data_IF_715801718016
#
_entry.id   IF_715801718016
#
_cell.length_a   1.000
_cell.length_b   1.000
_cell.length_c   1.000
_cell.angle_alpha   90.00
_cell.angle_beta   90.00
_cell.angle_gamma   90.00
#
_symmetry.space_group_name_H-M   'P 1'
#
loop_
_entity.id
_entity.type
_entity.pdbx_description
1 polymer ?
#
# COMPACT_ATOMS: atom_id res chain seq x y z
N UNK A 1 2.48 14.73 16.05
CA UNK A 1 2.24 15.62 14.66
C UNK A 1 2.43 13.31 14.33
N UNK A 2 1.46 12.82 13.79
CA UNK A 2 1.78 11.63 13.24
C UNK A 2 1.93 11.73 12.25
N UNK A 3 2.48 11.07 11.71
CA UNK A 3 2.94 10.64 10.25
C UNK A 3 2.60 9.33 10.33
N UNK A 4 0.97 9.66 9.91
CA UNK A 4 0.35 7.56 9.57
C UNK A 4 0.98 7.49 8.18
N UNK A 5 1.83 6.89 8.51
CA UNK A 5 2.32 6.05 6.89
C UNK A 5 1.29 5.08 7.04
N UNK A 6 0.24 5.55 5.96
CA UNK A 6 -0.56 4.68 5.46
C UNK A 6 0.13 4.25 4.27
N UNK A 7 0.82 2.67 4.64
CA UNK A 7 0.94 2.15 3.62
C UNK A 7 0.44 1.63 2.43
N UNK A 8 0.73 2.28 1.73
CA UNK A 8 0.13 2.32 0.26
C UNK A 8 0.41 1.52 -0.67
N UNK A 9 0.50 0.09 -0.40
CA UNK A 9 0.38 -0.80 -0.01
C UNK A 9 -0.29 -1.71 -1.38
N UNK A 10 -0.52 -1.24 -2.26
CA UNK A 10 -1.71 -2.19 -3.45
C UNK A 10 -2.02 -1.54 -4.81
N UNK A 11 -0.68 -0.80 -5.10
CA UNK A 11 -0.89 -0.61 -6.70
C UNK A 11 -1.70 -1.74 -7.12
N UNK A 12 -2.86 -2.40 -7.31
CA UNK A 12 -3.37 -3.42 -8.50
C UNK A 12 -4.38 -4.14 -7.01
N UNK A 13 -5.38 -4.30 -7.17
CA UNK A 13 -6.33 -5.34 -6.91
C UNK A 13 -6.58 -6.58 -7.83
N UNK A 14 -5.43 -6.73 -8.69
CA UNK A 14 -5.15 -7.45 -9.60
C UNK A 14 -3.67 -8.35 -9.01
N UNK A 15 -2.87 -7.56 -8.18
CA UNK A 15 -1.51 -8.30 -7.63
C UNK A 15 -1.86 -8.59 -6.50
N UNK A 16 -3.05 -8.29 -5.84
CA UNK A 16 -3.56 -8.80 -4.66
C UNK A 16 -4.08 -10.45 -4.76
N UNK A 17 -5.19 -10.39 -5.80
CA UNK A 17 -5.62 -11.79 -6.14
C UNK A 17 -4.47 -12.75 -6.63
N UNK A 18 -3.24 -12.32 -6.92
CA UNK A 18 -2.02 -12.94 -7.39
C UNK A 18 -1.10 -13.03 -6.06
N UNK A 19 -1.12 -12.54 -5.36
CA UNK A 19 -0.16 -12.76 -4.39
C UNK A 19 -0.83 -13.93 -3.16
N UNK A 20 -2.47 -14.19 -3.42
CA UNK A 20 -3.08 -14.79 -2.21
C UNK A 20 -3.80 -16.13 -2.79
N UNK A 21 -4.02 -15.59 -4.05
CA UNK A 21 -3.63 -17.61 -4.78
C UNK A 21 -2.95 -17.70 -5.81
N UNK A 22 -1.34 -17.47 -4.52
CA UNK A 22 -0.06 -18.89 -5.04
C UNK A 22 -0.39 -19.85 -6.32
N UNK A 23 -1.56 -20.57 -6.53
CA UNK A 23 -1.72 -21.33 -7.21
C UNK A 23 -2.94 -20.73 -8.47
N UNK A 24 -3.05 -19.40 -8.80
CA UNK A 24 -3.67 -19.32 -10.27
C UNK A 24 -3.06 -19.72 -11.71
N UNK A 25 -3.61 -20.34 -12.16
CA UNK A 25 -2.43 -21.02 -14.11
C UNK A 25 -2.08 -19.52 -14.32
N UNK A 26 -2.68 -18.03 -14.03
CA UNK A 26 -2.46 -17.31 -14.89
C UNK A 26 -1.12 -16.11 -14.08
N UNK A 27 -1.14 -16.68 -13.07
CA UNK A 27 -0.16 -15.89 -12.06
C UNK A 27 1.29 -16.47 -12.15
N UNK A 28 2.17 -16.18 -13.49
CA UNK A 28 3.70 -16.03 -13.65
C UNK A 28 4.77 -16.09 -11.72
N UNK A 29 4.00 -15.14 -11.62
CA UNK A 29 4.35 -14.51 -10.01
C UNK A 29 4.55 -15.57 -8.60
N UNK A 30 5.28 -16.31 -8.05
CA UNK A 30 5.82 -16.83 -7.33
C UNK A 30 6.53 -16.86 -6.42
N UNK A 31 6.67 -15.98 -5.95
CA UNK A 31 8.60 -15.29 -5.20
C UNK A 31 7.59 -15.23 -3.53
N UNK A 32 6.63 -15.15 -3.05
CA UNK A 32 6.19 -14.57 -2.09
C UNK A 32 5.88 -13.01 -1.91
N UNK A 33 6.51 -13.20 -0.55
CA UNK A 33 6.47 -11.56 0.09
C UNK A 33 8.00 -10.66 -0.42
N UNK A 34 9.05 -11.36 -0.38
CA UNK A 34 10.70 -11.36 -0.26
C UNK A 34 10.73 -9.75 -1.67
N UNK A 35 10.32 -10.53 -3.05
CA UNK A 35 10.43 -9.56 -3.88
C UNK A 35 9.83 -8.21 -4.19
N UNK A 36 8.44 -8.28 -3.04
CA UNK A 36 7.23 -6.81 -3.18
C UNK A 36 8.14 -5.65 -2.89
N UNK A 37 8.34 -4.94 -3.52
CA UNK A 37 8.72 -3.45 -3.21
C UNK A 37 7.12 -2.78 -2.32
N UNK A 38 7.17 -2.02 -1.13
CA UNK A 38 6.27 -1.33 -0.28
C UNK A 38 6.80 0.31 -0.91
N UNK A 39 5.94 1.12 -1.15
CA UNK A 39 5.59 2.52 -1.52
C UNK A 39 5.13 2.93 -0.45
N UNK A 40 5.81 3.98 0.24
CA UNK A 40 5.44 4.94 1.32
C UNK A 40 4.97 6.35 0.64
N UNK A 41 3.69 6.89 1.33
CA UNK A 41 3.24 8.06 0.74
C UNK A 41 2.92 8.96 2.35
N UNK A 42 2.80 10.16 1.82
CA UNK A 42 2.16 10.97 3.10
C UNK A 42 0.21 11.13 2.70
N UNK A 43 -0.57 10.62 3.44
CA UNK A 43 -1.50 10.52 3.54
C UNK A 43 -2.42 11.97 3.05
N UNK A 44 -2.37 13.14 3.90
CA UNK A 44 -2.93 14.31 3.59
C UNK A 44 -2.38 14.85 2.45
N UNK A 45 -0.88 14.39 2.11
CA UNK A 45 -0.41 15.45 0.89
C UNK A 45 -0.97 14.80 -0.62
N UNK A 46 -1.54 13.19 -0.24
CA UNK A 46 -2.37 12.15 -1.18
C UNK A 46 -3.38 12.91 -1.59
N UNK A 47 -4.63 13.02 -0.05
CA UNK A 47 -5.61 13.71 -0.39
C UNK A 47 -5.59 14.77 -1.04
N UNK A 48 -5.24 16.08 -0.30
CA UNK A 48 -4.62 17.41 -1.02
C UNK A 48 -4.63 17.47 -2.47
N UNK A 49 -3.34 16.37 -3.51
CA UNK A 49 -3.15 16.20 -4.55
C UNK A 49 -4.35 15.76 -5.29
N UNK A 50 -5.58 14.84 -4.55
CA UNK A 50 -6.29 14.00 -5.62
C UNK A 50 -7.65 15.28 -5.67
N UNK A 51 -8.02 16.29 -4.43
CA UNK A 51 -9.13 17.36 -4.63
C UNK A 51 -8.29 18.55 -5.32
N UNK A 52 -7.33 18.65 -5.42
CA UNK A 52 -6.65 19.08 -6.79
C UNK A 52 -6.98 18.32 -7.96
N UNK A 53 -6.71 17.53 -7.97
CA UNK A 53 -7.10 16.79 -9.80
C UNK A 53 -8.40 16.36 -9.73
N UNK A 54 -9.59 16.85 -8.86
CA UNK A 54 -10.42 16.06 -9.46
C UNK A 54 -10.95 14.56 -8.90
N UNK A 55 -10.15 13.90 -8.31
CA UNK A 55 -10.00 12.21 -8.36
C UNK A 55 -10.67 12.18 -6.79
N UNK A 56 -11.36 10.99 -6.99
CA UNK A 56 -12.08 10.96 -5.74
C UNK A 56 -10.97 10.05 -5.25
N UNK A 57 -11.01 9.67 -3.98
CA UNK A 57 -10.42 9.12 -2.68
C UNK A 57 -11.49 8.51 -1.54
N UNK A 58 -10.97 7.28 -1.07
CA UNK A 58 -11.63 6.25 0.15
C UNK A 58 -11.13 5.88 0.78
N UNK A 59 -10.86 5.42 2.08
CA UNK A 59 -10.11 4.21 2.80
C UNK A 59 -11.57 3.04 2.80
N UNK A 60 -11.13 2.11 3.15
CA UNK A 60 -12.06 1.17 3.31
C UNK A 60 -11.64 0.47 5.05
N UNK A 61 -12.47 0.31 6.03
CA UNK A 61 -12.73 -0.06 7.23
C UNK A 61 -12.32 -1.71 7.15
N UNK A 62 -11.79 -2.55 5.56
CA UNK A 62 -12.17 -4.40 5.77
C UNK A 62 -11.04 -4.14 4.25
N UNK A 63 -11.58 -4.98 3.79
CA UNK A 63 -11.18 -6.05 2.32
C UNK A 63 -12.20 -4.98 1.56
N UNK A 64 -11.72 -4.35 0.61
CA UNK A 64 -11.94 -3.64 -0.25
C UNK A 64 -12.96 -4.70 -1.85
N UNK A 65 -12.21 -6.14 -2.06
CA UNK A 65 -12.87 -7.11 -2.58
C UNK A 65 -13.85 -7.53 -1.72
N UNK A 66 -14.15 -7.32 -0.53
CA UNK A 66 -15.38 -8.22 -0.31
C UNK A 66 -16.66 -7.90 -0.20
N UNK A 67 -17.47 -9.15 -0.43
CA UNK A 67 -19.09 -8.58 -0.62
C UNK A 67 -19.22 -7.51 -0.13
N UNK A 68 -19.48 -7.40 0.81
CA UNK A 68 -19.92 -6.32 2.26
C UNK A 68 -18.53 -5.14 2.30
N UNK A 69 -18.10 -4.34 2.00
CA UNK A 69 -17.04 -3.56 2.48
C UNK A 69 -17.75 -2.05 3.11
N UNK A 70 -17.24 -1.48 4.28
CA UNK A 70 -17.09 -0.02 4.50
C UNK A 70 -16.43 1.00 4.02
N UNK A 71 -17.08 2.07 3.31
CA UNK A 71 -15.68 2.91 3.29
C UNK A 71 -15.90 4.83 3.09
N UNK A 72 -15.33 5.10 3.04
CA UNK A 72 -14.80 6.42 4.04
C UNK A 72 -14.40 7.48 3.41
N UNK A 73 -15.00 8.77 2.92
CA UNK A 73 -14.22 9.57 2.16
C UNK A 73 -13.63 10.85 2.85
N UNK A 74 -13.78 10.79 4.67
CA UNK A 74 -13.13 11.74 5.38
C UNK A 74 -12.56 11.70 6.49
N UNK A 75 -11.08 12.47 6.08
CA UNK A 75 -10.37 12.16 7.13
C UNK A 75 -10.20 12.18 8.35
N UNK A 76 -11.57 12.87 9.34
CA UNK A 76 -11.79 12.93 10.51
C UNK A 76 -12.50 11.98 10.78
N UNK A 77 -12.90 10.52 9.99
CA UNK A 77 -12.92 9.37 10.13
C UNK A 77 -11.98 7.86 10.52
N UNK A 78 -10.78 8.98 10.33
CA UNK A 78 -9.78 7.73 10.43
C UNK A 78 -9.60 7.30 11.49
N UNK A 79 -10.11 7.45 12.40
CA UNK A 79 -10.31 6.57 13.70
C UNK A 79 -11.06 5.93 13.58
N UNK A 80 -12.04 5.30 12.86
CA UNK A 80 -12.97 3.89 12.63
C UNK A 80 -12.01 3.27 12.13
N UNK A 81 -10.66 2.96 11.62
CA UNK A 81 -9.97 2.31 11.43
C UNK A 81 -9.52 1.44 12.54
N UNK A 82 -9.77 -0.11 12.38
CA UNK A 82 -8.84 -1.03 13.65
C UNK A 82 -7.58 -0.76 13.02
N UNK A 83 -6.48 0.08 13.97
CA UNK A 83 -5.00 0.14 13.72
C UNK A 83 -4.72 -0.88 14.19
N UNK A 84 -5.18 -1.65 15.40
CA UNK A 84 -4.46 -2.75 16.17
C UNK A 84 -4.45 -3.91 15.32
N UNK A 85 -5.39 -4.15 14.55
CA UNK A 85 -5.54 -4.77 13.39
C UNK A 85 -4.60 -4.70 12.36
N UNK A 86 -4.59 -3.41 11.87
CA UNK A 86 -3.72 -2.67 10.53
C UNK A 86 -1.84 -3.12 10.98
N UNK A 87 -1.46 -2.90 12.78
CA UNK A 87 -0.65 -3.36 12.79
C UNK A 87 0.24 -4.67 13.22
N UNK A 88 -1.24 -5.47 13.38
CA UNK A 88 -0.89 -6.69 14.06
C UNK A 88 -0.06 -7.30 13.20
N UNK A 89 0.80 -8.17 13.72
CA UNK A 89 2.01 -8.96 12.90
C UNK A 89 1.44 -10.64 12.59
N UNK A 90 0.39 -11.20 13.80
CA UNK A 90 -0.03 -11.97 13.76
C UNK A 90 -1.48 -11.75 13.67
N UNK A 91 -2.16 -11.91 12.65
CA UNK A 91 -3.14 -11.38 11.57
C UNK A 91 -4.42 -12.28 11.48
N UNK A 92 -4.49 -13.73 11.62
CA UNK A 92 -5.07 -14.53 11.29
C UNK A 92 -6.72 -14.25 12.09
N UNK A 93 -7.00 -13.15 13.69
CA UNK A 93 -8.01 -13.17 14.06
C UNK A 93 -8.35 -11.95 13.68
N UNK A 94 -7.74 -11.06 12.82
CA UNK A 94 -8.07 -9.94 12.35
C UNK A 94 -7.91 -9.46 11.51
N UNK A 95 -8.04 -10.50 10.40
CA UNK A 95 -7.65 -10.80 8.98
C UNK A 95 -8.60 -9.66 8.85
N UNK A 96 -10.51 -8.73 9.08
CA UNK A 96 -10.62 -7.48 8.27
C UNK A 96 -10.55 -6.94 8.22
N UNK A 97 -9.95 -6.53 9.56
CA UNK A 97 -9.48 -4.91 10.00
C UNK A 97 -8.11 -4.89 9.19
N UNK A 98 -7.18 -6.12 8.86
CA UNK A 98 -5.60 -5.90 8.45
C UNK A 98 -5.80 -5.51 7.24
N UNK A 99 -6.74 -5.35 6.60
CA UNK A 99 -6.82 -6.05 4.79
C UNK A 99 -7.64 -3.97 4.43
N UNK A 100 -7.40 -3.58 5.42
CA UNK A 100 -8.11 -1.84 5.21
C UNK A 100 -7.86 -1.16 4.42
N UNK A 101 -7.75 -0.46 3.27
CA UNK A 101 -6.71 0.14 2.03
C UNK A 101 -7.20 1.72 2.30
N UNK A 102 -6.56 2.28 1.57
CA UNK A 102 -6.62 3.77 1.22
C UNK A 102 -6.79 3.33 -0.68
N UNK A 103 -7.80 4.22 -1.01
CA UNK A 103 -7.74 4.12 -2.77
C UNK A 103 -7.91 5.39 -3.36
N UNK A 104 -7.46 5.47 -4.29
CA UNK A 104 -7.32 7.22 -4.90
C UNK A 104 -7.67 6.24 -6.27
N UNK A 105 -8.59 6.94 -7.47
CA UNK A 105 -9.59 6.85 -8.19
C UNK A 105 -8.42 6.75 -9.87
N UNK A 106 -8.20 6.36 -10.93
CA UNK A 106 -7.66 6.35 -12.06
C UNK A 106 -6.00 6.42 -11.72
N UNK A 107 -5.17 7.16 -10.92
CA UNK A 107 -3.79 7.31 -11.44
C UNK A 107 -3.41 7.81 -9.69
N UNK A 108 -2.03 7.30 -9.35
CA UNK A 108 -1.20 7.48 -8.41
C UNK A 108 -0.01 8.67 -8.84
N UNK A 109 0.14 9.42 -8.49
CA UNK A 109 1.45 10.47 -9.07
C UNK A 109 2.75 9.52 -8.06
N UNK A 110 3.84 9.92 -8.94
CA UNK A 110 5.10 9.10 -8.89
C UNK A 110 5.66 10.15 -7.87
N UNK A 111 5.81 11.33 -7.59
CA UNK A 111 5.90 12.46 -7.17
C UNK A 111 5.51 12.40 -5.54
N UNK A 112 4.63 11.64 -4.85
CA UNK A 112 4.11 11.60 -3.86
C UNK A 112 4.39 10.59 -3.21
N UNK A 113 5.58 9.91 -3.78
CA UNK A 113 6.60 8.42 -2.94
C UNK A 113 7.44 8.88 -2.72
N UNK A 114 7.79 9.29 -0.90
CA UNK A 114 8.11 9.70 -0.31
C UNK A 114 9.76 8.25 -0.28
N UNK A 115 9.15 7.47 -0.09
CA UNK A 115 10.01 6.29 0.15
C UNK A 115 9.82 5.03 -0.63
N UNK A 116 10.85 3.52 -0.51
CA UNK A 116 10.56 2.94 -1.40
C UNK A 116 10.80 1.29 -0.27
N UNK A 117 10.28 0.82 0.52
CA UNK A 117 10.28 -0.24 1.68
C UNK A 117 10.54 -1.43 0.89
N UNK A 118 11.79 -2.20 1.46
CA UNK A 118 12.37 -3.72 0.28
C UNK A 118 12.86 -4.72 1.57
N UNK A 119 12.41 -5.86 1.20
CA UNK A 119 13.04 -7.01 2.16
C UNK A 119 13.98 -7.31 2.73
N UNK A 120 15.43 -6.93 1.26
CA UNK A 120 16.27 -7.63 1.37
C UNK A 120 17.27 -6.46 0.69
N UNK A 121 18.43 -6.58 0.66
CA UNK A 121 19.84 -6.05 -0.28
C UNK A 121 20.01 -6.49 -1.18
N UNK A 122 19.24 -7.79 -1.99
CA UNK A 122 19.01 -8.09 -3.11
C UNK A 122 18.19 -7.43 -3.63
N UNK A 123 16.76 -6.98 -3.31
CA UNK A 123 15.32 -6.23 -4.15
C UNK A 123 15.86 -5.02 -3.59
N UNK A 124 16.79 -4.46 -2.67
CA UNK A 124 17.23 -3.16 -2.73
C UNK A 124 18.39 -3.02 -3.66
N UNK A 125 19.02 -3.15 -4.35
CA UNK A 125 19.95 -2.81 -5.66
C UNK A 125 19.13 -3.09 -6.81
N UNK A 126 17.84 -4.06 -6.98
CA UNK A 126 17.43 -3.74 -8.07
C UNK A 126 16.25 -3.00 -8.17
N UNK A 127 15.81 -1.96 -7.21
CA UNK A 127 14.96 -1.15 -6.62
C UNK A 127 15.79 -0.02 -7.09
N UNK A 128 16.79 0.33 -6.58
CA UNK A 128 18.04 1.46 -7.04
C UNK A 128 18.06 1.64 -8.51
N UNK A 129 18.49 0.22 -9.29
CA UNK A 129 18.60 -0.22 -10.03
C UNK A 129 17.11 0.42 -11.46
N UNK A 130 16.28 -0.13 -10.70
CA UNK A 130 15.03 0.62 -11.43
C UNK A 130 14.72 1.99 -11.62
N UNK A 131 15.11 2.81 -10.44
CA UNK A 131 14.62 4.04 -10.49
C UNK A 131 15.08 5.06 -12.09
N UNK A 132 14.56 5.50 -12.39
CA UNK A 132 14.78 6.46 -13.56
C UNK A 132 15.88 7.48 -13.62
N UNK A 133 17.14 7.69 -13.99
CA UNK A 133 18.10 8.64 -13.35
C UNK A 133 17.82 9.85 -13.33
N UNK A 134 16.67 10.70 -13.76
CA UNK A 134 16.37 12.09 -13.29
C UNK A 134 15.07 12.15 -13.12
N UNK A 135 14.81 13.55 -12.63
CA UNK A 135 13.24 13.59 -11.87
C UNK A 135 13.31 13.50 -10.93
N UNK A 136 12.12 12.98 -10.07
CA UNK A 136 11.54 12.08 -8.46
C UNK A 136 11.95 11.08 -8.02
N UNK A 137 13.13 10.92 -7.16
CA UNK A 137 14.11 9.72 -6.53
C UNK A 137 13.22 9.58 -5.08
N UNK A 138 12.57 8.69 -4.94
CA UNK A 138 12.12 8.37 -3.61
C UNK A 138 13.09 7.68 -2.86
N UNK A 139 13.65 7.44 -1.53
CA UNK A 139 14.64 6.83 -1.15
C UNK A 139 14.14 5.49 -0.58
N UNK A 140 15.36 4.56 -0.80
CA UNK A 140 15.17 2.87 -0.93
C UNK A 140 15.69 2.57 0.65
N UNK A 141 15.05 2.11 1.06
CA UNK A 141 15.04 1.77 2.41
C UNK A 141 14.76 0.02 2.79
N UNK A 142 15.67 -0.79 3.51
CA UNK A 142 15.65 -1.91 3.83
C UNK A 142 14.73 -2.13 4.67
N UNK A 143 13.35 -1.92 4.39
CA UNK A 143 12.67 -2.35 5.55
C UNK A 143 12.00 -3.97 6.43
N UNK A 144 12.20 -4.40 6.70
CA UNK A 144 11.95 -5.87 6.74
C UNK A 144 10.66 -5.94 7.65
N UNK A 145 10.75 -5.12 8.89
CA UNK A 145 9.54 -5.20 9.36
C UNK A 145 8.39 -4.63 8.98
N UNK A 146 7.97 -4.30 7.37
CA UNK A 146 7.18 -3.97 6.71
C UNK A 146 6.59 -5.42 5.95
N UNK A 147 7.05 -6.38 6.27
CA UNK A 147 6.56 -7.81 5.95
C UNK A 147 6.18 -9.06 6.78
N UNK A 148 5.47 -9.65 6.78
CA UNK A 148 4.83 -10.56 7.45
C UNK A 148 4.42 -12.18 6.59
#
# INVERSE_FOLDING_TARGET
LSRLCLRLLRFHASLRRTIYQANHPELVYRGGQGPIVHLECDLHATVAWAGQQGCRWAFTLSNAGAYYFEDRADLAQLNEIDWVAVQAKYWQSCKEGKQAEFLVENRFPWHLVERIGVHSRAVYQQAVNALPPGGHRPAVEIRPDWYY
#
